data_IF_438017611878
#
_entry.id   IF_438017611878
#
_cell.length_a   1.000
_cell.length_b   1.000
_cell.length_c   1.000
_cell.angle_alpha   90.00
_cell.angle_beta   90.00
_cell.angle_gamma   90.00
#
_symmetry.space_group_name_H-M   'P 1'
#
loop_
_entity.id
_entity.type
_entity.pdbx_description
1 polymer ?
#
# COMPACT_ATOMS: atom_id res chain seq x y z
N UNK A 1 -24.34 -7.38 -28.83
CA UNK A 1 -23.09 -7.90 -29.03
C UNK A 1 -22.28 -6.76 -28.25
N UNK A 2 -21.42 -7.47 -27.44
CA UNK A 2 -20.72 -6.80 -26.11
C UNK A 2 -19.41 -6.61 -27.59
N UNK A 3 -18.81 -5.23 -27.19
CA UNK A 3 -18.04 -4.54 -27.84
C UNK A 3 -16.27 -4.44 -27.15
N UNK A 4 -16.27 -4.89 -25.89
CA UNK A 4 -15.14 -5.06 -24.97
C UNK A 4 -15.48 -5.80 -23.58
N UNK A 5 -14.34 -6.06 -23.10
CA UNK A 5 -14.70 -6.69 -21.59
C UNK A 5 -14.88 -6.19 -20.88
N UNK A 6 -16.17 -6.69 -19.65
CA UNK A 6 -16.24 -6.06 -18.79
C UNK A 6 -16.35 -7.07 -17.34
N UNK A 7 -16.35 -6.17 -16.57
CA UNK A 7 -16.12 -6.93 -14.87
C UNK A 7 -16.90 -6.45 -13.91
N UNK A 8 -17.39 -7.72 -13.19
CA UNK A 8 -18.44 -7.50 -12.02
C UNK A 8 -17.57 -7.11 -11.26
N UNK A 9 -17.82 -6.02 -10.29
CA UNK A 9 -16.22 -5.73 -8.95
C UNK A 9 -17.49 -5.73 -7.77
N UNK A 10 -17.07 -6.17 -6.62
CA UNK A 10 -17.82 -6.56 -5.39
C UNK A 10 -16.99 -5.91 -4.46
N UNK A 11 -17.46 -5.24 -3.53
CA UNK A 11 -16.59 -4.74 -2.27
C UNK A 11 -16.51 -5.52 -1.10
N UNK A 12 -15.29 -5.82 -0.55
CA UNK A 12 -15.23 -6.33 1.21
C UNK A 12 -16.44 -6.26 1.89
N UNK A 13 -16.84 -5.21 1.66
CA UNK A 13 -17.42 -4.73 2.99
C UNK A 13 -19.11 -5.01 2.10
N UNK A 14 -19.52 -5.99 2.41
CA UNK A 14 -20.88 -6.05 1.31
C UNK A 14 -21.86 -5.57 1.83
N UNK A 15 -22.35 -5.30 2.83
CA UNK A 15 -23.53 -4.62 3.71
C UNK A 15 -23.22 -2.78 3.58
N UNK A 16 -21.98 -2.37 2.82
CA UNK A 16 -21.86 -1.46 3.20
C UNK A 16 -21.25 -0.30 1.92
N UNK A 17 -21.18 -1.51 0.46
CA UNK A 17 -20.56 -1.53 -0.71
C UNK A 17 -21.45 -1.00 -1.82
N UNK A 18 -21.49 0.02 -2.49
CA UNK A 18 -21.74 0.58 -3.75
C UNK A 18 -21.19 -0.19 -4.72
N UNK A 19 -21.38 -1.22 -5.05
CA UNK A 19 -21.20 -2.21 -6.19
C UNK A 19 -21.93 -2.47 -7.14
N UNK A 20 -21.41 -3.58 -8.25
CA UNK A 20 -21.69 -3.66 -9.66
C UNK A 20 -23.46 -4.60 -9.54
N UNK A 21 -23.61 -4.76 -7.83
CA UNK A 21 -24.94 -5.23 -7.20
C UNK A 21 -26.09 -3.66 -7.67
N UNK A 22 -25.35 -2.46 -7.42
CA UNK A 22 -26.42 -1.81 -7.34
C UNK A 22 -25.63 -0.77 -8.79
N UNK A 23 -25.03 -1.27 -9.45
CA UNK A 23 -25.16 -0.12 -11.09
C UNK A 23 -24.57 -0.64 -12.24
N UNK A 24 -24.25 -1.95 -11.85
CA UNK A 24 -23.87 -3.37 -13.08
C UNK A 24 -22.32 -3.26 -13.18
N UNK A 25 -21.79 -3.83 -14.63
CA UNK A 25 -20.70 -4.17 -15.13
C UNK A 25 -19.99 -3.01 -15.34
N UNK A 26 -18.76 -2.98 -14.75
CA UNK A 26 -17.61 -1.72 -15.17
C UNK A 26 -16.75 -2.72 -16.67
N UNK A 27 -16.63 -1.74 -17.52
CA UNK A 27 -16.12 -1.73 -18.93
C UNK A 27 -14.37 -1.60 -18.70
N UNK A 28 -13.85 -2.76 -19.50
CA UNK A 28 -12.32 -2.77 -19.16
C UNK A 28 -11.52 -1.09 -19.37
N UNK A 29 -11.94 -0.40 -19.68
CA UNK A 29 -11.20 0.55 -20.64
C UNK A 29 -11.73 2.07 -19.16
N UNK A 30 -12.61 1.31 -17.85
CA UNK A 30 -12.18 2.39 -16.88
C UNK A 30 -11.79 1.62 -15.62
N UNK A 31 -10.96 0.36 -15.86
CA UNK A 31 -10.00 -0.27 -15.10
C UNK A 31 -8.55 0.67 -15.31
N UNK A 32 -8.05 1.14 -14.39
CA UNK A 32 -6.67 1.41 -14.10
C UNK A 32 -5.87 1.33 -13.46
N UNK A 33 -5.65 0.07 -12.61
CA UNK A 33 -5.00 -1.02 -12.79
C UNK A 33 -5.17 -1.77 -10.85
N UNK A 34 -4.26 -2.81 -10.61
CA UNK A 34 -4.30 -3.37 -9.39
C UNK A 34 -3.34 -2.63 -7.96
N UNK A 35 -4.15 -2.70 -6.87
CA UNK A 35 -3.58 -2.29 -6.11
C UNK A 35 -2.48 -3.53 -4.73
N UNK A 36 -1.61 -3.25 -5.25
CA UNK A 36 -0.33 -4.22 -4.36
C UNK A 36 0.28 -4.15 -3.04
N UNK A 37 0.31 -2.73 -2.79
CA UNK A 37 1.38 -2.07 -1.30
C UNK A 37 0.56 -1.57 -0.72
N UNK A 38 0.81 -1.26 0.92
CA UNK A 38 0.28 -0.12 1.50
C UNK A 38 1.17 0.67 1.73
N UNK A 39 1.35 1.55 1.45
CA UNK A 39 2.20 2.53 2.08
C UNK A 39 2.38 3.34 3.41
N UNK A 40 1.03 3.17 3.77
CA UNK A 40 0.40 4.49 4.87
C UNK A 40 -1.01 3.75 5.15
N UNK A 41 -1.03 3.42 6.45
CA UNK A 41 -2.33 3.43 6.94
C UNK A 41 -1.95 4.28 8.42
N UNK A 42 -3.59 4.90 8.91
CA UNK A 42 -3.52 5.62 9.86
C UNK A 42 -4.65 5.08 10.23
N UNK A 43 -5.45 5.71 11.85
CA UNK A 43 -6.52 5.58 12.38
C UNK A 43 -6.66 7.30 12.64
N UNK A 44 -8.00 7.23 13.22
CA UNK A 44 -8.44 8.44 13.08
C UNK A 44 -7.71 9.83 12.44
N UNK A 45 -7.65 9.56 11.39
CA UNK A 45 -7.37 10.66 10.15
C UNK A 45 -7.91 11.81 10.17
N UNK A 46 -9.31 11.63 10.85
CA UNK A 46 -10.31 13.00 10.78
C UNK A 46 -10.71 13.58 11.78
N UNK A 47 -9.98 13.20 12.71
CA UNK A 47 -9.80 13.72 13.87
C UNK A 47 -8.79 14.32 14.47
N UNK A 48 -8.13 15.07 13.48
CA UNK A 48 -7.05 15.64 13.48
C UNK A 48 -5.08 15.34 13.66
N UNK A 49 -4.58 15.62 12.91
CA UNK A 49 -2.97 15.30 12.86
C UNK A 49 -2.59 14.77 14.55
N UNK A 50 -2.89 15.41 15.57
CA UNK A 50 -2.32 14.84 16.76
C UNK A 50 -3.00 13.91 17.45
N UNK A 51 -4.40 13.58 16.69
CA UNK A 51 -4.89 12.22 16.96
C UNK A 51 -4.53 11.00 16.05
N UNK A 52 -3.85 11.39 15.08
CA UNK A 52 -3.62 9.86 14.01
C UNK A 52 -2.62 8.81 14.76
N UNK A 53 -3.16 7.84 14.53
CA UNK A 53 -2.44 6.31 15.08
C UNK A 53 -2.04 5.46 14.45
N UNK A 54 -1.38 5.64 13.76
CA UNK A 54 -0.38 4.52 12.93
C UNK A 54 -0.60 3.39 13.01
N UNK A 55 -1.36 2.70 11.92
CA UNK A 55 -1.27 1.17 11.95
C UNK A 55 0.09 0.25 11.24
N UNK A 56 0.77 0.16 12.25
CA UNK A 56 1.87 -0.37 11.98
C UNK A 56 2.35 -1.84 11.02
N UNK A 57 0.99 -2.63 11.38
CA UNK A 57 1.25 -4.13 10.89
C UNK A 57 0.43 -3.86 9.81
N UNK A 58 0.14 -2.95 9.55
CA UNK A 58 -0.75 -2.67 8.22
C UNK A 58 0.22 -2.07 7.01
N UNK A 59 1.52 -0.98 7.82
CA UNK A 59 2.22 -0.74 6.87
C UNK A 59 3.39 -1.27 6.03
N UNK A 60 3.66 -1.13 4.93
CA UNK A 60 4.60 -1.62 4.24
C UNK A 60 4.13 -3.14 4.19
N UNK A 61 3.18 -3.24 3.88
CA UNK A 61 2.37 -4.72 3.61
C UNK A 61 1.40 -5.06 1.84
N UNK A 62 2.24 -6.11 1.68
CA UNK A 62 1.63 -6.49 0.46
C UNK A 62 -0.13 -6.82 0.99
N UNK A 63 -0.73 -6.26 -0.22
CA UNK A 63 -2.04 -6.58 -0.47
C UNK A 63 -3.06 -7.86 -0.86
N UNK A 64 -2.24 -8.73 -1.75
CA UNK A 64 -2.18 -10.28 -2.36
C UNK A 64 -1.01 -10.83 -2.33
N UNK A 65 -1.70 -11.58 -1.80
CA UNK A 65 -1.04 -12.96 -1.53
C UNK A 65 -1.53 -13.94 -0.34
N UNK A 66 -1.43 -15.42 -0.78
CA UNK A 66 -1.91 -16.22 -0.17
C UNK A 66 -1.18 -16.51 1.61
N UNK A 67 -1.84 -15.81 2.33
CA UNK A 67 -1.66 -16.20 3.69
C UNK A 67 -1.53 -14.86 4.49
N UNK A 68 -1.03 -14.64 5.50
CA UNK A 68 -0.69 -13.28 6.37
C UNK A 68 0.22 -12.34 6.20
N UNK A 69 -0.17 -11.24 5.98
CA UNK A 69 0.52 -10.30 5.85
C UNK A 69 1.29 -9.94 6.76
N UNK A 70 2.57 -9.81 5.84
CA UNK A 70 3.68 -9.20 6.63
C UNK A 70 4.23 -7.96 6.37
N UNK A 71 4.52 -7.24 7.24
CA UNK A 71 4.73 -5.69 7.03
C UNK A 71 6.77 -5.99 7.04
N UNK A 72 7.09 -5.32 5.81
CA UNK A 72 8.17 -5.16 5.38
C UNK A 72 8.89 -3.70 6.01
N UNK A 73 8.48 -3.08 6.84
CA UNK A 73 8.71 -2.18 7.10
C UNK A 73 9.82 -2.09 7.93
N UNK A 74 10.46 -3.23 8.45
CA UNK A 74 11.92 -3.47 9.73
C UNK A 74 12.77 -3.76 8.49
N UNK A 75 12.74 -4.63 7.47
CA UNK A 75 13.60 -4.61 6.62
C UNK A 75 13.74 -3.38 6.17
N UNK A 76 13.10 -2.49 5.39
CA UNK A 76 13.00 -1.21 5.01
C UNK A 76 14.09 -0.39 6.33
N UNK A 77 13.85 0.05 7.23
CA UNK A 77 14.51 0.74 8.06
C UNK A 77 15.90 -0.02 8.30
N UNK A 78 16.48 -1.38 8.41
CA UNK A 78 17.76 -1.64 8.26
C UNK A 78 18.76 -1.45 7.23
N UNK A 79 17.76 -1.74 5.96
CA UNK A 79 18.16 -1.00 4.91
C UNK A 79 19.09 0.16 4.30
N UNK A 80 17.87 0.94 4.84
CA UNK A 80 18.06 2.56 5.18
C UNK A 80 19.41 2.72 5.84
N UNK A 81 19.02 2.43 7.23
CA UNK A 81 20.16 2.36 8.30
C UNK A 81 21.74 1.66 8.01
N UNK A 82 21.94 1.13 6.90
CA UNK A 82 22.51 0.01 6.53
C UNK A 82 23.78 1.34 5.14
N UNK A 83 22.41 1.78 4.57
CA UNK A 83 22.61 2.93 3.46
C UNK A 83 23.26 3.75 4.07
N UNK A 84 22.77 4.51 5.00
CA UNK A 84 23.16 5.91 5.46
C UNK A 84 24.84 5.68 6.41
N UNK A 85 25.17 4.20 7.11
CA UNK A 85 26.25 4.44 7.77
C UNK A 85 27.39 3.86 6.58
N UNK A 86 27.13 3.39 5.75
CA UNK A 86 27.82 2.63 4.75
C UNK A 86 28.35 4.42 3.76
N UNK A 87 27.57 5.12 3.51
CA UNK A 87 27.43 6.24 2.89
C UNK A 87 28.61 7.37 3.82
N UNK A 88 28.76 7.01 5.19
CA UNK A 88 28.80 7.60 6.23
C UNK A 88 30.56 7.44 6.38
N UNK A 89 30.91 6.49 6.02
CA UNK A 89 32.44 5.47 6.30
C UNK A 89 32.86 5.98 5.15
N UNK A 90 32.29 5.63 3.84
CA UNK A 90 32.78 6.11 2.16
C UNK A 90 33.31 7.65 2.68
N UNK A 91 32.50 8.44 2.62
CA UNK A 91 32.98 9.75 2.90
C UNK A 91 34.36 10.14 3.26
N UNK A 92 34.15 9.80 4.93
CA UNK A 92 34.99 9.77 5.98
C UNK A 92 36.88 8.96 4.78
N UNK A 93 36.49 8.02 4.57
CA UNK A 93 37.75 7.62 3.79
C UNK A 93 38.05 8.12 2.20
N UNK A 94 37.28 9.33 1.86
CA UNK A 94 37.39 10.23 0.88
C UNK A 94 38.23 11.32 1.69
N UNK A 95 37.51 11.26 2.84
CA UNK A 95 37.88 12.72 3.53
C UNK A 95 39.85 12.82 3.57
N UNK A 96 39.93 11.11 4.52
CA UNK A 96 41.34 10.93 5.08
C UNK A 96 42.16 10.82 3.54
N UNK A 97 41.87 10.75 2.58
CA UNK A 97 42.57 10.30 1.05
C UNK A 97 43.16 11.62 0.69
#
# INVERSE_FOLDING_TARGET
>A
TFKQDYYWMMGDNRDHSEDSRAWGYVPENHIVGTPIFIWLSVDNFNEGVFNWRPRWDRIFTTVNGEGEPVSYFKYFLIALIAYFVGSWLWKKKKSKK
#
